data_IF_553964234243
#
_entry.id   IF_553964234243
#
_cell.length_a   1.000
_cell.length_b   1.000
_cell.length_c   1.000
_cell.angle_alpha   90.00
_cell.angle_beta   90.00
_cell.angle_gamma   90.00
#
_symmetry.space_group_name_H-M   'P 1'
#
loop_
_entity.id
_entity.type
_entity.pdbx_description
1 polymer ?
#
# COMPACT_ATOMS: atom_id res chain seq x y z
N UNK A 1 -42.25 30.36 8.66
CA UNK A 1 -40.97 29.36 9.58
C UNK A 1 -40.42 28.76 9.36
N UNK A 2 -38.88 29.21 8.64
CA UNK A 2 -37.77 28.56 8.12
C UNK A 2 -37.32 27.78 8.57
N UNK A 3 -37.39 26.43 8.62
CA UNK A 3 -36.33 25.55 8.70
C UNK A 3 -35.21 25.25 7.82
N UNK A 4 -34.32 25.72 8.55
CA UNK A 4 -32.46 25.37 8.11
C UNK A 4 -32.07 23.89 7.62
N UNK A 5 -32.44 23.21 7.26
CA UNK A 5 -32.28 21.57 7.43
C UNK A 5 -31.66 21.79 5.67
N UNK A 6 -30.48 21.46 5.11
CA UNK A 6 -30.50 21.21 3.97
C UNK A 6 -28.53 21.20 3.90
N UNK A 7 -28.08 21.13 4.80
CA UNK A 7 -26.31 21.22 4.69
C UNK A 7 -25.87 20.11 5.75
N UNK A 8 -26.33 18.86 5.49
CA UNK A 8 -25.59 17.61 5.77
C UNK A 8 -24.91 17.17 4.33
N UNK A 9 -23.38 17.10 4.27
CA UNK A 9 -22.93 16.25 3.61
C UNK A 9 -23.36 14.91 3.33
N UNK A 10 -23.98 14.21 2.72
CA UNK A 10 -24.20 12.57 2.84
C UNK A 10 -22.84 11.76 4.35
N UNK A 11 -23.41 11.73 4.72
CA UNK A 11 -21.95 10.63 5.53
C UNK A 11 -22.13 9.41 4.92
N UNK A 12 -20.86 9.44 4.11
CA UNK A 12 -20.93 8.14 3.56
C UNK A 12 -20.71 6.64 4.33
N UNK A 13 -21.30 5.94 4.69
CA UNK A 13 -21.10 4.67 5.63
C UNK A 13 -20.36 3.90 5.72
N UNK A 14 -20.05 4.16 6.76
CA UNK A 14 -18.32 3.64 7.14
C UNK A 14 -17.88 2.35 6.43
N UNK A 15 -18.78 1.83 6.38
CA UNK A 15 -19.12 0.03 5.92
C UNK A 15 -18.40 -0.02 4.70
N UNK A 16 -18.65 0.67 3.56
CA UNK A 16 -18.33 0.76 2.33
C UNK A 16 -16.72 1.01 1.80
N UNK A 17 -16.10 0.92 3.35
CA UNK A 17 -14.14 1.13 3.36
C UNK A 17 -14.20 -0.11 3.52
N UNK A 18 -14.35 -1.31 3.64
CA UNK A 18 -14.05 -2.40 3.92
C UNK A 18 -13.74 -3.25 3.00
N UNK A 19 -12.40 -3.94 2.89
CA UNK A 19 -11.98 -4.98 1.62
C UNK A 19 -12.48 -6.03 1.41
N UNK A 20 -12.76 -6.95 0.33
CA UNK A 20 -12.97 -8.07 -0.04
C UNK A 20 -12.09 -8.73 0.34
N UNK A 21 -11.69 -10.04 0.50
CA UNK A 21 -10.25 -10.65 0.63
C UNK A 21 -10.28 -11.31 -0.57
N UNK A 22 -8.43 -11.19 -0.91
CA UNK A 22 -8.34 -11.91 -2.31
C UNK A 22 -7.15 -13.50 -1.74
N UNK A 23 -7.09 -14.02 -3.08
CA UNK A 23 -6.44 -15.14 -3.21
C UNK A 23 -4.88 -15.36 -3.41
N UNK A 24 -4.42 -15.42 -2.52
CA UNK A 24 -2.67 -15.42 -2.53
C UNK A 24 -2.45 -16.07 -3.47
N UNK A 25 -1.80 -16.18 -4.81
CA UNK A 25 -1.31 -17.39 -5.45
C UNK A 25 0.12 -17.56 -5.91
N UNK A 26 0.69 -18.38 -6.46
CA UNK A 26 2.24 -19.04 -7.08
C UNK A 26 2.49 -17.74 -7.98
N UNK A 27 1.57 -17.15 -8.86
CA UNK A 27 1.99 -16.22 -9.49
C UNK A 27 1.63 -15.00 -9.03
N UNK A 28 1.12 -14.56 -7.97
CA UNK A 28 1.19 -13.43 -7.84
C UNK A 28 2.54 -13.42 -6.57
N UNK A 29 3.31 -14.28 -6.32
CA UNK A 29 3.98 -14.15 -5.38
C UNK A 29 5.35 -14.07 -6.09
N UNK A 30 5.62 -14.71 -8.09
CA UNK A 30 6.70 -14.23 -8.87
C UNK A 30 6.41 -12.88 -8.73
N UNK A 31 4.82 -12.57 -9.31
CA UNK A 31 5.46 -10.77 -9.48
C UNK A 31 5.91 -10.28 -8.65
N UNK A 32 5.24 -10.30 -7.36
CA UNK A 32 6.11 -9.68 -6.58
C UNK A 32 7.69 -9.51 -6.40
N UNK A 33 8.01 -10.86 -6.11
CA UNK A 33 9.51 -11.06 -6.19
C UNK A 33 10.36 -10.40 -7.28
N UNK A 34 10.10 -10.35 -8.58
CA UNK A 34 10.40 -9.74 -10.06
C UNK A 34 10.14 -8.58 -9.81
N UNK A 35 8.93 -7.40 -9.38
CA UNK A 35 8.87 -6.05 -9.15
C UNK A 35 9.87 -5.69 -7.72
N UNK A 36 10.02 -6.84 -6.97
CA UNK A 36 11.48 -6.16 -5.84
C UNK A 36 12.70 -6.41 -6.61
N UNK A 37 12.98 -7.14 -7.63
CA UNK A 37 14.30 -7.22 -8.29
C UNK A 37 14.44 -5.59 -9.32
N UNK A 38 13.42 -5.20 -9.59
CA UNK A 38 13.31 -4.02 -10.60
C UNK A 38 12.90 -2.68 -10.01
N UNK A 39 12.62 -2.76 -8.70
CA UNK A 39 12.95 -1.47 -7.59
C UNK A 39 14.60 -1.57 -7.08
N UNK A 40 15.26 -2.85 -6.65
CA UNK A 40 16.44 -2.58 -7.03
C UNK A 40 17.40 -2.27 -8.43
N UNK A 41 16.71 -2.30 -9.47
CA UNK A 41 17.06 -1.41 -10.43
C UNK A 41 17.10 -0.39 -10.94
N UNK A 42 16.21 0.42 -9.84
CA UNK A 42 15.64 1.53 -9.91
C UNK A 42 16.92 2.63 -8.87
N UNK A 43 17.79 1.65 -8.43
CA UNK A 43 18.51 1.94 -7.11
C UNK A 43 17.83 2.66 -5.63
N UNK A 44 16.43 1.60 -5.32
CA UNK A 44 16.62 1.75 -3.74
C UNK A 44 17.43 0.74 -3.02
N UNK A 45 17.84 1.47 -1.99
CA UNK A 45 18.77 0.58 -1.15
C UNK A 45 17.94 -0.53 -0.29
N UNK A 46 16.66 -0.09 0.04
CA UNK A 46 16.16 -0.94 1.00
C UNK A 46 14.69 -1.06 0.44
N UNK A 47 13.73 -2.31 0.02
CA UNK A 47 12.49 -2.00 -0.14
C UNK A 47 11.52 -3.45 -0.26
N UNK A 48 10.55 -3.23 0.42
CA UNK A 48 9.31 -4.47 0.45
C UNK A 48 7.96 -4.10 0.46
N UNK A 49 7.41 -5.21 -0.86
CA UNK A 49 6.52 -5.23 -0.91
C UNK A 49 5.22 -6.00 -0.16
N UNK A 50 4.49 -5.47 0.01
CA UNK A 50 3.47 -6.40 1.02
C UNK A 50 1.93 -6.26 0.39
N UNK A 51 1.91 -7.61 0.15
CA UNK A 51 0.40 -7.76 -0.54
C UNK A 51 -0.61 -7.69 0.22
N UNK A 52 -1.50 -6.98 0.65
CA UNK A 52 -2.78 -6.74 1.58
C UNK A 52 -3.69 -6.49 0.45
N UNK A 53 -4.61 -7.45 0.06
CA UNK A 53 -5.66 -8.21 -0.35
C UNK A 53 -5.60 -7.07 -1.55
N UNK A 54 -6.30 -6.33 -2.34
CA UNK A 54 -6.11 -5.61 -3.50
C UNK A 54 -5.13 -4.55 -3.53
N UNK A 55 -4.28 -4.55 -2.66
CA UNK A 55 -3.19 -3.21 -2.07
C UNK A 55 -1.79 -3.85 -2.01
N UNK A 56 -1.06 -3.14 -2.79
CA UNK A 56 0.54 -3.45 -2.68
C UNK A 56 1.32 -2.09 -1.95
N UNK A 57 1.61 -2.75 -0.73
CA UNK A 57 2.22 -1.66 -0.03
C UNK A 57 3.66 -1.54 -0.12
N UNK A 58 4.47 -0.38 -0.68
CA UNK A 58 5.36 -0.13 -0.69
C UNK A 58 6.78 0.18 0.19
N UNK A 59 6.99 -0.46 1.14
CA UNK A 59 7.84 -0.19 2.50
C UNK A 59 9.56 0.53 2.01
N UNK A 60 9.82 1.99 2.23
CA UNK A 60 11.19 2.07 1.60
C UNK A 60 11.90 2.74 3.02
N UNK A 61 12.40 3.23 2.69
CA UNK A 61 13.41 4.28 3.98
C UNK A 61 12.68 5.34 3.73
N UNK A 62 12.59 6.46 4.59
CA UNK A 62 12.28 7.26 4.74
C UNK A 62 13.29 8.37 4.04
N UNK A 63 14.46 8.32 4.15
CA UNK A 63 15.04 9.39 3.16
C UNK A 63 14.84 8.57 1.27
N UNK A 64 13.96 7.83 0.95
CA UNK A 64 13.72 7.15 0.01
C UNK A 64 12.60 7.89 -0.50
N UNK A 65 11.73 8.48 0.20
CA UNK A 65 10.13 8.39 0.07
C UNK A 65 10.26 9.50 -1.05
N UNK A 66 10.86 10.55 -1.33
CA UNK A 66 11.07 11.73 -2.39
C UNK A 66 11.20 10.97 -3.63
N UNK A 67 12.09 9.97 -3.42
CA UNK A 67 12.65 9.71 -4.71
C UNK A 67 11.68 9.02 -5.39
N UNK A 68 10.59 7.84 -4.46
CA UNK A 68 10.00 6.71 -4.92
C UNK A 68 8.30 8.27 -5.66
N UNK A 69 8.26 8.88 -5.20
CA UNK A 69 7.10 10.24 -5.90
C UNK A 69 7.87 10.37 -7.43
N UNK A 70 9.37 10.87 -7.33
CA UNK A 70 9.90 11.13 -8.65
C UNK A 70 9.80 9.95 -9.84
N UNK A 71 10.11 8.86 -9.06
CA UNK A 71 9.95 7.49 -10.13
C UNK A 71 8.60 7.29 -10.07
N UNK A 72 7.41 7.75 -9.20
CA UNK A 72 6.24 7.54 -9.11
C UNK A 72 5.46 6.42 -10.94
N UNK A 73 6.01 6.64 -12.01
CA UNK A 73 5.23 6.21 -13.25
C UNK A 73 6.05 4.66 -13.13
N UNK A 74 7.38 4.48 -12.98
CA UNK A 74 8.27 3.77 -13.09
C UNK A 74 8.07 2.27 -12.03
N UNK A 75 7.38 3.35 -10.52
CA UNK A 75 7.04 2.12 -9.83
C UNK A 75 5.53 1.55 -9.97
N UNK A 76 4.54 2.13 -10.80
CA UNK A 76 3.04 1.77 -11.29
C UNK A 76 3.41 0.46 -12.28
N UNK A 77 4.15 1.03 -13.15
CA UNK A 77 4.58 0.31 -14.49
C UNK A 77 5.43 -1.41 -13.65
N UNK A 78 6.42 -1.48 -12.95
CA UNK A 78 6.83 -2.80 -12.09
C UNK A 78 5.51 -3.24 -11.79
N UNK A 79 4.77 -2.72 -10.99
CA UNK A 79 3.39 -3.11 -10.02
C UNK A 79 2.47 -3.58 -11.00
N UNK A 80 2.39 -3.20 -12.27
CA UNK A 80 1.26 -3.33 -12.85
C UNK A 80 0.89 -5.09 -13.03
N UNK A 81 2.05 -6.15 -13.07
CA UNK A 81 2.42 -7.19 -13.16
C UNK A 81 1.42 -8.24 -12.04
N UNK A 82 1.70 -7.44 -10.69
CA UNK A 82 1.05 -7.99 -9.74
C UNK A 82 -0.70 -8.23 -9.91
N UNK A 83 -0.96 -7.32 -10.44
CA UNK A 83 -2.68 -7.49 -10.62
C UNK A 83 -3.37 -7.21 -9.68
N UNK A 84 -3.16 -5.88 -9.00
CA UNK A 84 -3.85 -4.86 -7.87
C UNK A 84 -4.33 -4.04 -8.56
N UNK A 85 -5.26 -3.27 -8.09
CA UNK A 85 -5.79 -1.92 -8.33
C UNK A 85 -5.27 -0.88 -7.80
N UNK A 86 -4.60 -1.14 -6.29
CA UNK A 86 -3.99 0.44 -5.90
C UNK A 86 -2.47 0.09 -5.20
N UNK A 87 -1.62 0.87 -5.66
CA UNK A 87 -0.48 0.72 -5.07
C UNK A 87 0.17 1.78 -3.73
N UNK A 88 0.15 1.69 -2.80
CA UNK A 88 0.55 2.76 -1.61
C UNK A 88 1.95 2.87 -1.21
N UNK A 89 2.35 3.99 -0.77
CA UNK A 89 3.88 4.08 0.06
C UNK A 89 3.26 3.67 1.20
N UNK A 90 4.23 3.13 2.34
CA UNK A 90 3.95 3.50 3.47
C UNK A 90 5.01 4.49 4.09
N UNK A 91 4.25 5.58 4.64
CA UNK A 91 4.59 6.77 5.50
C UNK A 91 5.55 6.40 6.14
N UNK A 92 5.35 5.35 6.98
CA UNK A 92 6.32 5.03 8.23
C UNK A 92 7.50 4.69 7.96
N UNK A 93 7.79 4.09 6.37
CA UNK A 93 8.97 3.52 6.29
C UNK A 93 9.25 1.84 6.29
N UNK A 94 10.18 1.75 5.67
CA UNK A 94 11.17 0.28 6.03
C UNK A 94 11.46 0.46 7.51
N UNK A 95 11.13 -0.71 8.36
CA UNK A 95 11.40 -0.95 9.72
C UNK A 95 11.57 -2.38 9.61
N UNK A 96 12.44 -2.87 10.69
CA UNK A 96 12.74 -4.30 11.05
C UNK A 96 11.92 -4.29 11.84
N UNK A 97 11.23 -6.06 11.69
CA UNK A 97 10.02 -5.94 12.71
C UNK A 97 8.69 -5.25 12.67
N UNK A 98 8.36 -4.76 11.57
CA UNK A 98 6.90 -4.10 11.31
C UNK A 98 6.04 -5.07 11.77
N UNK A 99 5.72 -6.36 11.33
CA UNK A 99 4.92 -7.14 11.49
C UNK A 99 4.74 -7.65 12.97
N UNK A 100 5.49 -7.35 14.08
CA UNK A 100 5.31 -7.40 15.33
C UNK A 100 5.26 -6.15 16.18
N UNK A 101 5.14 -5.13 15.62
CA UNK A 101 4.17 -3.88 15.76
C UNK A 101 2.54 -4.13 16.06
N UNK A 102 2.10 -4.91 15.18
CA UNK A 102 0.55 -4.95 14.92
C UNK A 102 0.31 -6.00 15.72
N UNK A 103 1.00 -6.63 16.22
CA UNK A 103 0.57 -7.15 17.64
C UNK A 103 0.53 -6.96 19.06
N UNK A 104 1.45 -6.20 19.04
CA UNK A 104 1.34 -5.09 20.17
C UNK A 104 0.45 -3.83 20.84
N UNK A 105 -0.62 -3.71 19.56
CA UNK A 105 -1.31 -3.07 20.00
C UNK A 105 -2.37 -3.73 20.10
N UNK A 106 -2.79 -4.88 20.73
CA UNK A 106 -4.19 -5.76 21.32
C UNK A 106 -4.01 -6.19 22.84
N UNK A 107 -3.35 -4.96 23.42
CA UNK A 107 -3.33 -5.24 25.05
C UNK A 107 -3.08 -4.07 25.63
N UNK A 108 -4.51 -3.10 25.25
CA UNK A 108 -4.82 -2.29 26.40
C UNK A 108 -7.13 -2.71 25.90
#
# INVERSE_FOLDING_TARGET
MNLPTADKPASACLASRLPYGTAITHKTLRAIESAEDQLGELGFTQYRLRLHEDIVRLELPVEELDKSLKLRNEILDICKTIGVPYITLDLHGYRVGSLNEVLNSDNE
#
